data_IF_867558200451
#
_entry.id   IF_867558200451
#
_cell.length_a   1.000
_cell.length_b   1.000
_cell.length_c   1.000
_cell.angle_alpha   90.00
_cell.angle_beta   90.00
_cell.angle_gamma   90.00
#
_symmetry.space_group_name_H-M   'P 1'
#
loop_
_entity.id
_entity.type
_entity.pdbx_description
1 polymer ?
#
# COMPACT_ATOMS: atom_id res chain seq x y z
N UNK A 1 2.57 -9.10 45.64
CA UNK A 1 2.65 -7.96 44.75
C UNK A 1 3.49 -8.71 43.71
N UNK A 2 2.56 -8.79 42.55
CA UNK A 2 2.89 -9.76 41.22
C UNK A 2 2.46 -8.61 40.25
N UNK A 3 3.61 -8.08 39.76
CA UNK A 3 3.50 -7.33 38.62
C UNK A 3 3.14 -8.28 36.96
N UNK A 4 1.57 -7.70 37.36
CA UNK A 4 1.61 -8.36 35.61
C UNK A 4 1.47 -7.15 34.56
N UNK A 5 3.04 -7.34 34.20
CA UNK A 5 3.08 -6.63 33.42
C UNK A 5 2.07 -7.28 31.45
N UNK A 6 1.11 -6.29 31.40
CA UNK A 6 0.41 -6.02 30.02
C UNK A 6 1.41 -6.11 28.99
N UNK A 7 1.42 -6.82 28.18
CA UNK A 7 2.21 -6.62 26.48
C UNK A 7 1.37 -5.70 25.83
N UNK A 8 1.85 -4.22 26.26
CA UNK A 8 1.81 -3.49 25.24
C UNK A 8 2.52 -3.37 24.13
N UNK A 9 2.60 -4.72 23.61
CA UNK A 9 3.28 -4.92 22.81
C UNK A 9 3.21 -4.82 21.30
N UNK A 10 4.34 -3.22 20.94
CA UNK A 10 4.81 -3.36 19.43
C UNK A 10 3.26 -2.93 18.74
N UNK A 11 1.95 -3.72 18.65
CA UNK A 11 0.60 -3.37 17.71
C UNK A 11 0.43 -1.69 18.16
N UNK A 12 0.23 -1.60 19.52
CA UNK A 12 -0.15 -0.32 19.94
C UNK A 12 0.95 1.00 19.07
N UNK A 13 1.82 0.79 19.02
CA UNK A 13 2.42 1.41 18.58
C UNK A 13 2.83 1.42 16.70
N UNK A 14 2.46 0.73 16.32
CA UNK A 14 2.15 0.57 14.83
C UNK A 14 1.36 1.35 14.29
N UNK A 15 1.63 1.92 12.97
CA UNK A 15 0.49 2.86 12.53
C UNK A 15 0.00 2.30 11.02
N UNK A 16 0.23 0.86 10.70
CA UNK A 16 -0.72 0.75 9.41
C UNK A 16 -1.88 0.01 10.17
N UNK A 17 -2.30 0.19 9.11
CA UNK A 17 -3.86 -0.17 8.58
C UNK A 17 -4.01 -1.61 8.95
N UNK A 18 -3.42 -2.51 9.02
CA UNK A 18 -3.15 -4.13 9.47
C UNK A 18 -2.06 -4.20 10.80
N UNK A 19 -2.03 -3.28 11.66
CA UNK A 19 -1.34 -3.75 12.76
C UNK A 19 -2.21 -4.32 13.89
N UNK A 20 -3.81 -4.50 13.90
CA UNK A 20 -4.32 -5.22 14.76
C UNK A 20 -4.24 -6.87 13.79
N UNK A 21 -4.11 -6.78 12.64
CA UNK A 21 -4.04 -8.24 12.47
C UNK A 21 -2.52 -8.77 11.66
N UNK A 22 -1.49 -8.12 12.23
CA UNK A 22 -0.02 -8.31 12.49
C UNK A 22 0.47 -8.04 13.72
N UNK A 23 0.30 -8.36 14.76
CA UNK A 23 0.84 -8.06 16.07
C UNK A 23 2.44 -7.88 16.34
N UNK A 24 2.67 -8.55 15.37
CA UNK A 24 4.32 -8.68 15.78
C UNK A 24 5.11 -7.53 14.89
N UNK A 25 4.53 -6.84 14.00
CA UNK A 25 4.84 -5.61 12.83
C UNK A 25 5.53 -6.40 11.80
N UNK A 26 5.50 -7.47 11.58
CA UNK A 26 6.50 -8.04 10.70
C UNK A 26 6.23 -7.28 9.14
N UNK A 27 4.82 -6.86 9.07
CA UNK A 27 4.27 -6.80 8.07
C UNK A 27 5.01 -5.33 7.46
N UNK A 28 4.34 -4.03 8.63
CA UNK A 28 5.26 -2.83 8.21
C UNK A 28 6.72 -2.61 8.30
N UNK A 29 7.53 -3.94 9.14
CA UNK A 29 8.59 -3.49 8.53
C UNK A 29 9.29 -4.16 7.58
N UNK A 30 8.26 -4.88 6.84
CA UNK A 30 8.85 -5.65 5.59
C UNK A 30 8.66 -4.45 4.26
N UNK A 31 7.57 -3.89 4.37
CA UNK A 31 6.86 -2.46 3.92
C UNK A 31 7.80 -1.30 4.05
N UNK A 32 8.51 -1.36 5.10
CA UNK A 32 9.37 -0.11 5.24
C UNK A 32 10.39 -0.79 4.25
N UNK A 33 10.86 -1.70 4.83
CA UNK A 33 12.16 -2.57 3.65
C UNK A 33 11.92 -2.15 2.15
N UNK A 34 10.75 -2.69 1.81
CA UNK A 34 10.68 -2.60 0.18
C UNK A 34 10.89 -1.04 0.04
N UNK A 35 10.42 -0.71 0.69
CA UNK A 35 10.04 1.43 -0.11
C UNK A 35 11.02 1.97 0.15
N UNK A 36 11.85 1.53 1.12
CA UNK A 36 12.86 2.40 1.29
C UNK A 36 14.04 1.80 0.24
N UNK A 37 13.69 0.73 -0.64
CA UNK A 37 14.63 0.14 -1.56
C UNK A 37 13.88 0.68 -2.59
N UNK A 38 13.10 1.64 -2.79
CA UNK A 38 12.40 1.73 -3.99
C UNK A 38 12.63 3.58 -3.91
N UNK A 39 11.92 3.87 -5.46
CA UNK A 39 11.70 6.02 -5.81
C UNK A 39 10.86 6.26 -5.07
N UNK A 40 10.12 5.14 -4.74
CA UNK A 40 8.73 5.90 -3.87
C UNK A 40 8.42 7.15 -2.97
N UNK A 41 9.42 7.21 -2.28
CA UNK A 41 10.04 8.40 -0.96
C UNK A 41 10.30 9.34 -1.73
N UNK A 42 10.77 9.45 -2.56
CA UNK A 42 11.72 10.32 -3.60
C UNK A 42 11.48 11.42 -5.03
N UNK A 43 9.90 11.13 -4.62
CA UNK A 43 9.20 11.22 -5.41
C UNK A 43 7.92 12.56 -5.00
N UNK A 44 7.62 13.45 -5.46
CA UNK A 44 6.77 14.39 -4.84
C UNK A 44 5.31 14.39 -6.22
N UNK A 45 4.18 13.27 -6.05
CA UNK A 45 3.30 12.97 -6.70
C UNK A 45 2.64 14.48 -6.57
N UNK A 46 1.76 14.82 -7.80
CA UNK A 46 0.89 15.64 -8.36
C UNK A 46 -0.38 15.33 -7.26
N UNK A 47 -0.63 15.98 -6.44
CA UNK A 47 -2.00 16.44 -5.46
C UNK A 47 -1.95 15.33 -4.31
N UNK A 48 -0.40 14.93 -4.02
CA UNK A 48 -0.03 14.27 -2.67
C UNK A 48 -1.11 14.86 -1.22
N UNK A 49 -1.24 16.37 -1.29
CA UNK A 49 -1.70 16.75 -0.38
C UNK A 49 -3.03 16.45 0.45
N UNK A 50 -3.89 15.69 -0.94
CA UNK A 50 -4.75 14.94 -0.77
C UNK A 50 -4.91 13.70 0.24
N UNK A 51 -3.85 13.39 0.38
CA UNK A 51 -3.76 11.80 0.96
C UNK A 51 -2.35 12.35 2.15
N UNK A 52 -2.01 13.40 1.77
CA UNK A 52 -0.67 13.98 3.11
C UNK A 52 -0.13 15.31 2.83
N UNK A 53 -0.79 16.27 3.27
CA UNK A 53 -0.67 17.45 3.64
C UNK A 53 0.48 18.24 3.86
N UNK A 54 1.46 17.73 4.10
CA UNK A 54 2.86 17.80 4.44
C UNK A 54 3.89 17.21 3.83
N UNK A 55 3.49 16.28 2.90
CA UNK A 55 4.55 15.32 2.96
C UNK A 55 5.70 16.07 1.91
N UNK A 56 5.69 16.73 1.42
CA UNK A 56 6.63 17.13 0.60
C UNK A 56 7.93 18.23 1.87
N UNK A 57 7.17 18.42 2.86
CA UNK A 57 8.26 19.06 3.99
C UNK A 57 8.87 18.09 4.80
N UNK A 58 8.15 16.45 4.82
CA UNK A 58 8.76 15.49 5.36
C UNK A 58 10.66 15.03 4.54
N UNK A 59 11.37 14.26 5.41
CA UNK A 59 12.15 13.60 5.12
C UNK A 59 12.02 12.20 4.56
N UNK A 60 12.78 11.47 3.64
CA UNK A 60 12.82 10.19 2.82
C UNK A 60 11.98 9.03 4.23
N UNK A 61 12.78 8.88 5.57
CA UNK A 61 12.18 7.74 6.37
C UNK A 61 10.65 8.28 6.67
N UNK A 62 10.48 9.79 7.06
CA UNK A 62 8.67 9.83 6.97
C UNK A 62 7.75 9.44 5.53
N UNK A 63 8.73 10.10 4.49
CA UNK A 63 8.11 9.61 3.43
C UNK A 63 7.60 7.96 3.58
N UNK A 64 8.90 7.36 3.75
CA UNK A 64 8.54 5.77 3.44
C UNK A 64 7.55 5.19 4.68
N UNK A 65 7.02 6.08 5.79
CA UNK A 65 5.77 5.63 6.79
C UNK A 65 4.33 6.27 5.74
N UNK A 66 4.69 7.26 5.03
CA UNK A 66 3.39 7.46 4.06
C UNK A 66 3.36 6.20 3.54
N UNK A 67 3.83 5.45 2.32
CA UNK A 67 4.12 5.12 1.43
C UNK A 67 3.46 3.56 2.13
N UNK A 68 3.95 2.96 3.18
CA UNK A 68 3.47 1.98 3.97
C UNK A 68 2.16 2.28 4.66
N UNK A 69 1.74 3.74 5.16
CA UNK A 69 0.44 3.39 5.25
C UNK A 69 -0.49 3.57 4.10
N UNK A 70 0.01 4.15 3.24
CA UNK A 70 -1.00 3.68 1.63
C UNK A 70 -1.41 2.31 1.64
N UNK A 71 0.01 1.46 1.50
CA UNK A 71 -0.20 -0.04 1.28
C UNK A 71 -1.23 -0.82 2.35
N UNK A 72 -0.63 -0.09 3.47
CA UNK A 72 -2.03 -0.81 4.49
C UNK A 72 -3.50 -0.41 4.67
N UNK A 73 -3.62 1.29 4.40
CA UNK A 73 -4.80 1.14 3.82
C UNK A 73 -5.39 0.56 2.48
N UNK A 74 -5.08 0.37 1.56
CA UNK A 74 -4.85 -0.41 0.03
C UNK A 74 -5.17 -1.97 0.85
N UNK A 75 -4.33 -2.58 1.30
CA UNK A 75 -4.81 -3.97 1.80
C UNK A 75 -6.09 -4.19 2.80
N UNK A 76 -6.85 -3.28 3.57
CA UNK A 76 -8.21 -3.03 4.07
C UNK A 76 -9.36 -3.09 3.05
N UNK A 77 -8.84 -2.29 2.53
CA UNK A 77 -10.06 -1.93 1.26
C UNK A 77 -9.91 -3.53 0.28
N UNK A 78 -8.73 -3.67 -0.17
CA UNK A 78 -8.48 -5.24 -0.85
C UNK A 78 -8.60 -6.03 -0.37
N UNK A 79 -8.41 -6.48 0.65
CA UNK A 79 -8.96 -7.91 1.80
C UNK A 79 -9.25 -8.05 2.51
N UNK A 80 -9.20 -6.79 3.21
CA UNK A 80 -9.73 -6.51 4.69
C UNK A 80 -8.67 -7.15 5.60
N UNK A 81 -7.43 -7.26 4.93
CA UNK A 81 -6.05 -7.17 5.53
C UNK A 81 -5.94 -9.08 6.18
N UNK A 82 -6.67 -9.53 5.20
CA UNK A 82 -6.42 -11.10 5.29
C UNK A 82 -5.51 -11.59 3.75
N UNK A 83 -4.33 -12.57 4.28
CA UNK A 83 -3.65 -13.28 3.78
C UNK A 83 -3.94 -14.28 2.38
N UNK A 84 -5.02 -14.91 2.96
CA UNK A 84 -5.53 -16.15 2.67
C UNK A 84 -6.79 -15.74 1.18
N UNK A 85 -7.30 -14.36 1.23
CA UNK A 85 -8.49 -14.40 0.35
C UNK A 85 -7.62 -14.53 -1.59
N UNK A 86 -8.42 -14.68 -1.77
CA UNK A 86 -8.23 -15.43 -3.52
C UNK A 86 -9.51 -14.62 -3.96
N UNK A 87 -9.86 -13.99 -4.70
CA UNK A 87 -10.71 -13.17 -5.98
C UNK A 87 -10.64 -13.75 -7.15
N UNK A 88 -11.89 -14.40 -8.23
CA UNK A 88 -11.70 -14.57 -9.24
C UNK A 88 -12.42 -13.42 -10.22
N UNK A 89 -11.18 -12.42 -10.88
CA UNK A 89 -11.84 -10.92 -11.59
C UNK A 89 -12.55 -11.56 -12.73
N UNK A 90 -13.36 -10.37 -13.51
CA UNK A 90 -14.05 -10.68 -14.07
C UNK A 90 -13.06 -10.51 -15.50
N UNK A 91 -12.02 -10.19 -15.41
CA UNK A 91 -10.97 -10.00 -16.28
C UNK A 91 -10.62 -11.59 -17.38
N UNK A 92 -10.14 -11.49 -18.15
CA UNK A 92 -9.51 -12.63 -18.56
C UNK A 92 -7.99 -12.35 -18.53
N UNK A 93 -7.67 -13.42 -18.52
CA UNK A 93 -5.90 -13.27 -18.95
C UNK A 93 -5.53 -13.52 -20.58
N UNK A 94 -4.07 -13.78 -20.90
CA UNK A 94 -3.51 -13.47 -21.97
C UNK A 94 -4.01 -14.79 -22.61
N UNK A 95 -4.75 -15.79 -21.70
CA UNK A 95 -4.58 -17.41 -22.57
C UNK A 95 -6.25 -17.36 -22.22
N UNK A 96 -7.27 -16.40 -22.21
CA UNK A 96 -8.64 -16.78 -22.35
C UNK A 96 -9.04 -17.24 -20.79
N UNK A 97 -8.20 -17.53 -20.00
CA UNK A 97 -8.27 -17.97 -18.27
C UNK A 97 -9.10 -16.25 -17.63
N UNK A 98 -10.16 -16.90 -16.08
CA UNK A 98 -10.46 -15.58 -15.19
C UNK A 98 -9.17 -15.12 -14.88
N UNK A 99 -8.60 -13.92 -14.48
CA UNK A 99 -7.70 -14.16 -13.48
C UNK A 99 -8.02 -14.29 -12.36
N UNK A 100 -7.28 -14.51 -11.47
CA UNK A 100 -7.37 -15.25 -10.03
C UNK A 100 -6.27 -13.83 -9.07
N UNK A 101 -6.83 -13.11 -8.65
CA UNK A 101 -6.45 -12.09 -7.30
C UNK A 101 -6.16 -12.94 -6.12
N UNK A 102 -4.72 -12.78 -5.43
CA UNK A 102 -4.55 -13.68 -3.94
C UNK A 102 -3.62 -12.35 -2.80
N UNK A 103 -4.27 -12.51 -1.50
CA UNK A 103 -3.42 -11.85 -0.52
C UNK A 103 -3.90 -10.34 -0.01
N UNK A 104 -2.66 -10.36 0.44
CA UNK A 104 -3.40 -8.23 1.08
C UNK A 104 -3.95 -7.27 -0.11
N UNK A 105 -2.79 -7.42 -1.04
CA UNK A 105 -3.28 -6.65 -2.06
C UNK A 105 -4.02 -7.27 -3.74
N UNK A 106 -3.92 -8.71 -3.50
CA UNK A 106 -5.22 -8.52 -4.61
C UNK A 106 -4.21 -8.94 -5.82
N UNK A 107 -2.92 -9.39 -5.80
CA UNK A 107 -2.02 -9.17 -7.10
C UNK A 107 -1.97 -10.76 -7.88
N UNK A 108 -1.97 -10.71 -8.71
CA UNK A 108 -2.20 -11.80 -9.91
C UNK A 108 -0.51 -12.46 -10.36
N UNK A 109 -0.56 -13.87 -10.60
CA UNK A 109 0.68 -13.86 -11.02
C UNK A 109 1.68 -13.51 -12.26
N UNK A 110 0.25 -13.31 -13.23
CA UNK A 110 0.17 -13.47 -14.71
C UNK A 110 1.20 -11.67 -14.88
N UNK A 111 0.25 -10.83 -14.18
CA UNK A 111 0.54 -9.31 -13.94
C UNK A 111 1.86 -8.99 -13.35
N UNK A 112 2.10 -9.67 -11.83
CA UNK A 112 2.98 -9.78 -11.45
C UNK A 112 4.48 -9.72 -11.61
N UNK A 113 4.48 -10.83 -12.79
CA UNK A 113 5.53 -11.37 -13.85
C UNK A 113 5.80 -10.71 -14.94
N UNK A 114 4.96 -9.43 -15.54
CA UNK A 114 5.48 -8.61 -16.17
C UNK A 114 6.91 -7.86 -16.37
N UNK A 115 7.84 -7.90 -17.21
CA UNK A 115 8.82 -7.29 -17.18
C UNK A 115 9.33 -6.38 -16.11
N UNK A 116 8.07 -5.13 -16.11
CA UNK A 116 8.21 -4.01 -15.84
C UNK A 116 8.55 -4.24 -14.37
N UNK A 117 8.03 -5.11 -13.78
CA UNK A 117 7.35 -5.66 -12.15
C UNK A 117 8.78 -6.53 -11.54
N UNK A 118 8.37 -7.68 -12.17
CA UNK A 118 9.49 -8.83 -12.56
C UNK A 118 9.22 -8.95 -10.90
N UNK A 119 8.12 -9.33 -10.45
CA UNK A 119 8.56 -10.12 -9.37
C UNK A 119 8.72 -11.80 -8.82
N UNK A 120 8.97 -12.41 -10.06
CA UNK A 120 9.32 -13.58 -9.79
C UNK A 120 8.34 -14.49 -8.99
N UNK A 121 7.10 -14.35 -9.24
CA UNK A 121 6.46 -15.71 -8.29
C UNK A 121 6.73 -16.53 -9.24
N UNK A 122 6.81 -17.94 -8.64
CA UNK A 122 6.88 -19.22 -9.11
C UNK A 122 5.89 -19.57 -9.16
N UNK A 123 5.37 -19.78 -7.49
CA UNK A 123 3.48 -20.67 -7.84
C UNK A 123 2.74 -19.29 -7.10
N UNK A 124 1.43 -20.01 -7.98
CA UNK A 124 0.17 -18.96 -7.06
C UNK A 124 0.01 -18.81 -5.52
N UNK A 125 0.82 -19.65 -4.82
CA UNK A 125 0.27 -19.34 -3.56
C UNK A 125 1.27 -18.50 -3.32
N UNK A 126 2.30 -18.46 -3.30
CA UNK A 126 3.27 -17.56 -3.29
C UNK A 126 3.16 -16.07 -3.05
N UNK A 127 1.62 -15.70 -3.49
CA UNK A 127 0.98 -14.47 -3.29
C UNK A 127 0.41 -14.60 -2.05
N UNK A 128 -0.09 -15.43 -1.15
CA UNK A 128 -0.38 -15.29 0.01
C UNK A 128 0.39 -15.33 1.22
N UNK A 129 1.83 -15.52 0.83
CA UNK A 129 2.95 -14.68 1.93
C UNK A 129 3.04 -13.35 1.72
N UNK A 130 2.74 -12.51 3.02
CA UNK A 130 2.65 -11.27 3.04
C UNK A 130 3.88 -10.45 2.67
N UNK A 131 4.97 -11.10 2.79
CA UNK A 131 5.98 -10.60 2.50
C UNK A 131 6.33 -10.38 1.08
N UNK A 132 6.11 -12.02 0.43
CA UNK A 132 6.14 -11.51 -1.19
C UNK A 132 5.24 -10.85 -1.73
N UNK A 133 3.94 -10.79 -1.35
CA UNK A 133 2.99 -9.91 -1.83
C UNK A 133 3.25 -8.26 -1.51
N UNK A 134 3.62 -8.06 -0.56
CA UNK A 134 4.24 -6.53 0.13
C UNK A 134 5.13 -5.73 -1.15
N UNK A 135 6.14 -6.94 -1.23
CA UNK A 135 7.27 -6.33 -2.27
C UNK A 135 6.88 -6.24 -3.34
N UNK A 136 5.93 -7.19 -3.77
CA UNK A 136 5.98 -6.77 -5.03
C UNK A 136 4.96 -5.63 -5.67
N UNK A 137 4.18 -5.37 -4.48
CA UNK A 137 2.62 -4.46 -4.14
C UNK A 137 3.83 -3.18 -4.37
N UNK A 138 4.66 -2.89 -3.66
CA UNK A 138 5.92 -1.83 -4.03
C UNK A 138 6.16 -1.58 -5.12
N UNK A 139 6.94 -2.70 -6.11
CA UNK A 139 7.40 -2.41 -6.90
C UNK A 139 6.33 -2.10 -8.76
N UNK A 140 5.36 -2.36 -8.13
CA UNK A 140 3.96 -2.11 -9.26
C UNK A 140 3.51 -0.88 -8.52
N UNK A 141 3.52 -0.37 -7.79
CA UNK A 141 3.08 1.27 -7.16
C UNK A 141 3.78 2.53 -7.62
N UNK A 142 5.51 1.93 -7.54
CA UNK A 142 6.60 2.48 -8.05
C UNK A 142 6.32 2.72 -9.23
N UNK A 143 6.45 1.42 -10.37
CA UNK A 143 6.56 1.34 -11.37
C UNK A 143 5.31 2.72 -12.17
N UNK A 144 4.27 2.40 -11.80
CA UNK A 144 2.88 3.69 -12.26
C UNK A 144 3.49 4.75 -11.80
N UNK A 145 3.60 5.17 -10.53
CA UNK A 145 3.53 6.22 -9.98
C UNK A 145 5.10 7.42 -10.78
N UNK A 146 6.00 6.32 -10.64
CA UNK A 146 7.03 6.36 -11.53
C UNK A 146 6.48 7.49 -13.07
N UNK A 147 6.04 6.84 -13.72
CA UNK A 147 5.55 6.81 -14.92
C UNK A 147 3.99 8.08 -15.15
N UNK A 148 3.27 7.93 -14.26
CA UNK A 148 2.41 9.29 -14.08
C UNK A 148 2.28 10.33 -13.13
N UNK A 149 3.50 10.16 -12.83
CA UNK A 149 3.65 11.46 -11.05
C UNK A 149 2.55 11.43 -10.80
N UNK A 150 1.59 10.34 -10.18
CA UNK A 150 0.24 10.55 -9.43
C UNK A 150 0.40 9.69 -8.90
N UNK A 151 -0.85 9.66 -7.72
CA UNK A 151 -0.88 8.16 -7.24
C UNK A 151 -2.03 7.41 -7.82
N UNK A 152 -3.52 8.57 -7.79
CA UNK A 152 -4.56 8.25 -8.96
C UNK A 152 -4.56 9.09 -9.76
N UNK A 153 -5.97 8.77 -10.38
CA UNK A 153 -6.48 10.25 -11.18
C UNK A 153 -7.33 10.90 -10.64
N UNK A 154 -7.28 12.14 -10.66
CA UNK A 154 -8.47 13.20 -10.05
C UNK A 154 -9.72 13.12 -10.48
N UNK A 155 -10.14 12.78 -12.23
CA UNK A 155 -10.85 12.41 -12.72
C UNK A 155 -11.00 11.18 -13.32
N UNK A 156 -12.28 10.72 -13.97
CA UNK A 156 -12.99 9.32 -14.24
C UNK A 156 -12.12 9.15 -15.52
N UNK A 157 -11.67 9.76 -16.75
CA UNK A 157 -11.58 9.23 -17.79
C UNK A 157 -10.67 8.46 -17.99
N UNK A 158 -9.40 8.51 -17.30
CA UNK A 158 -8.28 7.28 -17.33
C UNK A 158 -7.90 6.71 -16.14
N UNK A 159 -7.35 5.45 -15.39
CA UNK A 159 -6.72 5.37 -14.57
C UNK A 159 -5.13 5.61 -14.29
N UNK A 160 -4.84 6.46 -13.48
CA UNK A 160 -2.98 7.10 -13.42
C UNK A 160 -2.65 6.12 -11.84
N UNK A 161 -1.23 6.53 -11.91
CA UNK A 161 -1.05 6.03 -10.81
C UNK A 161 -0.84 4.47 -10.35
N UNK A 162 -1.82 4.40 -8.98
CA UNK A 162 -1.84 2.89 -8.57
C UNK A 162 -3.28 2.55 -9.34
N UNK A 163 -4.06 3.54 -9.86
CA UNK A 163 -4.95 3.44 -10.23
C UNK A 163 -5.32 2.10 -11.47
N UNK A 164 -4.19 2.21 -11.99
CA UNK A 164 -3.60 1.69 -13.53
C UNK A 164 -3.53 -0.22 -12.74
N UNK A 165 -3.48 -0.41 -11.32
CA UNK A 165 -3.61 -1.77 -11.18
C UNK A 165 -4.96 -1.74 -9.98
N UNK A 166 -4.61 -0.83 -9.39
CA UNK A 166 -5.81 -1.66 -8.43
C UNK A 166 -7.02 -0.43 -8.17
N UNK A 167 -8.08 -0.88 -8.72
CA UNK A 167 -9.58 -0.38 -8.58
C UNK A 167 -10.35 0.66 -7.33
N UNK A 168 -9.26 -0.03 -6.50
CA UNK A 168 -9.78 1.17 -5.00
C UNK A 168 -9.04 2.33 -5.49
N UNK A 169 -8.05 2.54 -6.35
CA UNK A 169 -7.18 3.56 -6.43
C UNK A 169 -7.86 4.03 -7.52
N UNK A 170 -9.00 4.14 -8.05
CA UNK A 170 -9.97 4.66 -9.16
C UNK A 170 -10.87 5.76 -8.60
N UNK A 171 -11.17 6.69 -9.34
CA UNK A 171 -13.22 7.28 -8.81
C UNK A 171 -13.68 6.83 -9.83
N UNK A 172 -15.14 6.28 -9.41
CA UNK A 172 -15.42 7.25 -7.92
C UNK A 172 -15.81 6.02 -6.93
N UNK A 173 -14.45 5.27 -6.77
CA UNK A 173 -14.61 3.83 -5.97
C UNK A 173 -14.67 4.04 -4.73
N UNK A 174 -15.96 3.60 -4.26
CA UNK A 174 -16.18 4.15 -2.68
C UNK A 174 -14.82 4.00 -1.70
N UNK A 175 -13.68 3.16 -1.64
CA UNK A 175 -12.67 3.11 -0.89
C UNK A 175 -11.53 4.28 -0.81
N UNK A 176 -11.77 4.83 -2.12
CA UNK A 176 -10.63 5.91 -2.43
C UNK A 176 -10.49 6.53 -1.31
N UNK A 177 -11.48 7.65 -0.85
CA UNK A 177 -12.00 8.44 0.18
C UNK A 177 -11.43 7.62 1.49
N UNK A 178 -11.62 6.68 1.91
CA UNK A 178 -11.54 5.89 3.16
C UNK A 178 -9.64 5.65 3.24
N UNK A 179 -9.18 5.63 1.58
CA UNK A 179 -7.45 5.09 2.03
C UNK A 179 -6.93 6.74 2.08
N UNK A 180 -7.28 7.47 1.28
CA UNK A 180 -6.89 8.83 1.29
C UNK A 180 -7.00 9.81 3.19
N UNK A 181 -8.12 9.36 3.38
CA UNK A 181 -8.63 10.02 5.05
C UNK A 181 -7.51 9.06 5.92
N UNK A 182 -7.24 8.05 5.91
CA UNK A 182 -6.09 6.82 6.43
C UNK A 182 -5.15 7.69 6.26
N UNK A 183 -4.34 8.08 5.42
CA UNK A 183 -3.13 8.61 5.24
C UNK A 183 -3.25 9.61 5.68
N UNK A 184 -3.91 10.79 5.16
CA UNK A 184 -4.20 11.99 5.90
C UNK A 184 -3.76 12.23 7.45
N UNK A 185 -4.55 11.36 8.08
CA UNK A 185 -4.25 11.07 9.65
C UNK A 185 -3.56 10.46 10.49
N UNK A 186 -1.84 10.02 9.47
CA UNK A 186 -0.94 9.73 9.96
C UNK A 186 0.07 10.40 10.13
N UNK A 187 0.61 10.52 11.63
CA UNK A 187 1.58 11.66 12.21
C UNK A 187 2.32 11.99 10.98
N UNK A 188 3.02 10.78 10.20
CA UNK A 188 3.89 11.18 8.99
C UNK A 188 3.30 12.37 7.93
N UNK A 189 2.05 12.52 8.33
CA UNK A 189 1.03 13.52 7.21
C UNK A 189 1.06 14.82 7.64
N UNK A 190 0.98 15.01 9.37
CA UNK A 190 0.68 16.12 9.65
C UNK A 190 2.18 17.16 10.11
N UNK A 191 1.79 18.60 9.91
CA UNK A 191 2.49 19.25 10.04
C UNK A 191 3.50 19.28 11.34
N UNK A 192 4.68 20.10 10.97
CA UNK A 192 5.68 19.99 12.58
C UNK A 192 4.30 21.08 13.67
N UNK A 193 4.53 20.96 14.79
CA UNK A 193 4.03 21.92 15.43
C UNK A 193 4.48 22.94 15.54
N UNK A 194 3.91 24.16 14.94
CA UNK A 194 4.21 25.73 14.91
C UNK A 194 5.13 25.38 16.43
N UNK A 195 6.16 26.01 17.12
CA UNK A 195 7.00 26.38 18.03
C UNK A 195 5.38 27.45 18.40
N UNK A 196 5.48 27.17 19.94
CA UNK A 196 3.84 28.40 20.29
C UNK A 196 5.02 29.48 20.17
N UNK A 197 4.17 30.92 20.21
CA UNK A 197 4.96 32.42 19.90
C UNK A 197 5.74 32.48 21.24
#
# INVERSE_FOLDING_TARGET
MVWTGTAYGAADLDYAAWAREDPTGRWTRTAEKAVRQSRLPDILPNGIEDFCPAYAEKDRETRVKFWVGLLSAMARAESDCRTEVRHTEAIRDGRGRRVISRGLLQISVESANQGRYDCRIGRVEELHDPVVNLRCAVKILEYWIRQDQTITSFAEASPLGGGRYWATLRPPHPRLPEIAAFTRNLKACQGLPHPAP
#
